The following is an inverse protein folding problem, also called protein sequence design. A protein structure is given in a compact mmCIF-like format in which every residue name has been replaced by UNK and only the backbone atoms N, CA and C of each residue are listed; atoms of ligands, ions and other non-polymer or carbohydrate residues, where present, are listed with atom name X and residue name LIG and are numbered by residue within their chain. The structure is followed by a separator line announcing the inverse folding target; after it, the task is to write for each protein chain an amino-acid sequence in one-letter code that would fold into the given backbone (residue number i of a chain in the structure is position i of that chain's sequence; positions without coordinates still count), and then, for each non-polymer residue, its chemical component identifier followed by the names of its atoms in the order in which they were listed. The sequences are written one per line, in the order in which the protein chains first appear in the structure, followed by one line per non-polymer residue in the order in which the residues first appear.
data_IF_435650925522
#
_entry.id   IF_435650925522
#
_cell.length_a   1.000
_cell.length_b   1.000
_cell.length_c   1.000
_cell.angle_alpha   90.00
_cell.angle_beta   90.00
_cell.angle_gamma   90.00
#
_symmetry.space_group_name_H-M   'P 1'
#
loop_
_entity.id
_entity.type
_entity.pdbx_description
1 polymer ?
#
# COMPACT_ATOMS: atom_id res chain seq x y z
N UNK A 1 4.61 5.84 2.72
CA UNK A 1 4.10 6.48 4.03
C UNK A 1 2.70 5.86 4.14
N UNK A 2 2.03 5.76 5.22
CA UNK A 2 0.89 4.95 5.21
C UNK A 2 0.47 5.66 6.73
N UNK A 3 -0.81 5.97 6.75
CA UNK A 3 -1.87 6.00 7.83
C UNK A 3 -2.94 4.86 8.19
N UNK A 4 -2.74 4.61 9.39
CA UNK A 4 -3.98 3.56 9.64
C UNK A 4 -5.34 4.44 10.70
N UNK A 5 -6.43 4.45 9.98
CA UNK A 5 -7.49 4.47 11.28
C UNK A 5 -8.83 3.69 11.47
N UNK A 6 -8.83 3.08 12.76
CA UNK A 6 -9.65 2.18 13.00
C UNK A 6 -11.31 2.59 13.18
N UNK A 7 -12.37 1.55 12.61
CA UNK A 7 -13.51 2.26 12.39
C UNK A 7 -14.37 1.12 12.67
N UNK A 8 -15.48 0.92 12.37
CA UNK A 8 -16.24 -0.16 12.72
C UNK A 8 -16.50 -1.28 11.76
N UNK A 9 -15.80 -0.92 10.86
CA UNK A 9 -16.14 -2.44 9.82
C UNK A 9 -14.40 -3.08 9.21
N UNK A 10 -13.34 -2.38 10.27
CA UNK A 10 -12.26 -2.81 9.93
C UNK A 10 -11.01 -1.74 10.43
N UNK A 11 -10.24 -1.50 9.18
CA UNK A 11 -9.17 -0.90 9.34
C UNK A 11 -8.95 0.38 8.51
N UNK A 12 -9.21 1.62 8.67
CA UNK A 12 -8.90 2.23 6.79
C UNK A 12 -7.87 2.29 6.98
N UNK A 13 -6.51 2.01 6.27
CA UNK A 13 -5.12 2.61 5.81
C UNK A 13 -5.49 3.40 4.05
N UNK A 14 -4.52 3.87 4.64
CA UNK A 14 -4.34 5.46 3.44
C UNK A 14 -3.21 5.23 3.75
N UNK A 15 -2.76 4.94 2.23
CA UNK A 15 -1.17 4.89 1.59
C UNK A 15 -0.60 5.66 0.48
N UNK A 16 0.56 6.42 0.63
CA UNK A 16 1.14 7.28 -0.49
C UNK A 16 2.50 6.26 -1.00
N UNK A 17 2.23 5.64 -2.41
CA UNK A 17 3.87 5.14 -2.36
C UNK A 17 4.38 5.95 -3.27
N UNK A 18 5.79 5.96 -2.97
CA UNK A 18 7.08 6.67 -4.41
C UNK A 18 7.21 5.78 -4.95
N UNK A 19 7.08 5.96 -6.75
CA UNK A 19 7.32 4.90 -7.57
C UNK A 19 8.04 5.83 -8.55
N UNK A 20 9.81 5.53 -8.78
CA UNK A 20 10.62 6.15 -9.64
C UNK A 20 10.55 5.16 -11.22
N UNK A 21 9.57 6.13 -12.18
CA UNK A 21 9.35 5.42 -13.14
C UNK A 21 10.32 5.70 -14.26
N UNK A 22 10.87 4.80 -14.95
CA UNK A 22 11.92 5.06 -16.08
C UNK A 22 11.15 6.03 -17.40
N UNK A 23 11.04 6.57 -17.98
CA UNK A 23 10.49 6.94 -18.93
C UNK A 23 10.98 7.35 -20.41
N UNK A 24 11.16 6.65 -21.66
CA UNK A 24 12.17 7.15 -22.57
C UNK A 24 11.53 8.12 -23.25
N UNK A 25 12.44 9.16 -23.24
CA UNK A 25 12.23 10.59 -24.03
C UNK A 25 12.63 10.84 -25.32
N UNK A 26 13.86 10.04 -25.85
CA UNK A 26 14.40 9.69 -27.16
C UNK A 26 14.35 8.21 -26.86
N UNK A 27 15.03 7.96 -28.61
CA UNK A 27 15.47 6.28 -28.50
C UNK A 27 17.01 6.18 -27.75
N UNK A 28 17.22 7.11 -27.42
CA UNK A 28 18.94 7.19 -26.97
C UNK A 28 18.99 7.07 -25.64
N UNK A 29 17.99 8.34 -24.78
CA UNK A 29 17.57 9.04 -23.72
C UNK A 29 16.37 8.49 -22.63
N UNK A 30 16.79 8.07 -21.67
CA UNK A 30 15.88 8.05 -20.71
C UNK A 30 15.79 9.48 -18.91
N UNK A 31 14.41 9.65 -18.91
CA UNK A 31 14.27 10.50 -17.55
C UNK A 31 13.67 9.37 -16.60
N UNK A 32 14.26 9.89 -15.46
CA UNK A 32 13.55 9.19 -14.19
C UNK A 32 12.31 10.55 -13.46
N UNK A 33 11.05 9.94 -13.58
CA UNK A 33 10.48 10.72 -12.90
C UNK A 33 9.45 9.76 -12.02
N UNK A 34 9.46 10.74 -10.63
CA UNK A 34 8.88 10.16 -9.34
C UNK A 34 7.42 10.43 -9.39
N UNK A 35 6.66 9.27 -9.46
CA UNK A 35 5.53 9.46 -9.17
C UNK A 35 4.85 8.87 -7.77
N UNK A 36 3.55 9.79 -6.97
CA UNK A 36 3.27 9.43 -6.38
C UNK A 36 2.18 8.53 -6.45
N UNK A 37 1.39 7.45 -6.09
CA UNK A 37 0.28 7.20 -5.83
C UNK A 37 -0.17 6.62 -4.36
N UNK A 38 -1.65 7.50 -4.56
CA UNK A 38 -2.37 7.62 -3.33
C UNK A 38 -3.66 6.35 -3.33
N UNK A 39 -3.81 5.97 -2.11
CA UNK A 39 -4.87 5.02 -2.25
C UNK A 39 -5.42 4.58 -0.88
N UNK A 40 -6.48 4.16 -0.83
CA UNK A 40 -7.18 4.10 0.61
C UNK A 40 -7.64 2.74 0.10
N UNK A 41 -7.82 1.74 1.40
CA UNK A 41 -8.19 0.47 1.43
C UNK A 41 -8.38 0.27 3.20
N UNK A 42 -9.79 -0.84 2.93
CA UNK A 42 -10.00 -1.19 4.11
C UNK A 42 -9.60 -2.69 4.17
N UNK A 43 -9.42 -2.57 5.59
CA UNK A 43 -8.42 -4.26 5.85
C UNK A 43 -9.51 -4.41 6.68
N UNK A 44 -9.88 -5.91 6.92
CA UNK A 44 -10.38 -6.32 8.33
C UNK A 44 -9.42 -7.07 8.61
N UNK A 45 -8.99 -7.07 10.08
CA UNK A 45 -8.46 -8.29 10.59
C UNK A 45 -8.20 -9.51 10.24
N UNK A 46 -7.17 -10.09 9.49
CA UNK A 46 -7.04 -11.51 9.13
C UNK A 46 -7.34 -11.78 7.86
N UNK A 47 -7.42 -10.67 7.14
CA UNK A 47 -7.59 -10.44 5.98
C UNK A 47 -6.97 -10.12 5.26
N UNK A 48 -6.23 -10.93 4.06
CA UNK A 48 -5.53 -9.82 3.55
C UNK A 48 -5.69 -9.17 2.24
N UNK A 49 -5.13 -7.93 2.53
CA UNK A 49 -5.35 -6.94 1.26
C UNK A 49 -4.42 -6.55 -0.13
N UNK A 50 -5.06 -6.62 -1.18
CA UNK A 50 -4.02 -6.14 -2.20
C UNK A 50 -4.27 -4.67 -2.72
N UNK A 51 -3.26 -4.02 -2.60
CA UNK A 51 -3.25 -2.47 -2.29
C UNK A 51 -2.58 -2.05 -3.75
N UNK A 52 -1.90 -2.15 -4.84
CA UNK A 52 -1.28 -2.03 -5.66
C UNK A 52 -0.85 -2.88 -6.52
N UNK A 53 -0.99 -3.04 -7.99
CA UNK A 53 -0.54 -4.17 -8.89
C UNK A 53 0.41 -3.09 -9.66
N UNK A 54 1.92 -2.54 -9.40
CA UNK A 54 2.97 -1.88 -9.94
C UNK A 54 3.64 -3.25 -11.04
N UNK A 55 2.94 -2.91 -12.09
CA UNK A 55 3.45 -4.19 -13.05
C UNK A 55 2.60 -5.72 -12.96
N UNK A 56 3.34 -6.18 -12.85
CA UNK A 56 3.24 -7.83 -12.46
C UNK A 56 3.39 -7.60 -10.98
N UNK A 57 3.97 -7.07 -10.37
CA UNK A 57 4.07 -7.34 -8.99
C UNK A 57 2.81 -7.01 -7.92
N UNK A 58 2.24 -7.75 -7.06
CA UNK A 58 1.42 -7.21 -6.33
C UNK A 58 2.16 -7.14 -4.64
N UNK A 59 1.54 -5.54 -4.77
CA UNK A 59 1.74 -5.44 -3.35
C UNK A 59 0.70 -5.96 -2.17
N UNK A 60 1.35 -6.63 -1.43
CA UNK A 60 -0.02 -7.66 -0.47
C UNK A 60 0.41 -6.45 1.02
N UNK A 61 -0.57 -6.33 1.84
CA UNK A 61 0.13 -5.50 2.70
C UNK A 61 -1.23 -6.57 3.98
N UNK A 62 -1.14 -7.17 4.89
CA UNK A 62 -1.41 -8.05 6.08
C UNK A 62 -1.63 -6.98 7.53
N UNK A 63 -2.83 -6.69 7.34
CA UNK A 63 -3.13 -6.08 8.75
C UNK A 63 -3.01 -7.35 10.05
N UNK A 64 -2.26 -7.31 10.98
CA UNK A 64 -2.27 -8.18 12.22
C UNK A 64 -2.27 -7.79 13.29
N UNK A 65 -3.44 -7.88 13.98
CA UNK A 65 -3.98 -7.40 15.05
C UNK A 65 -3.58 -8.25 15.96
N UNK A 66 -2.44 -7.84 17.14
CA UNK A 66 -2.01 -8.43 18.05
C UNK A 66 -2.56 -8.56 18.98
N UNK A 67 -3.73 -9.34 19.30
CA UNK A 67 -4.95 -9.17 20.50
C UNK A 67 -4.05 -9.51 21.80
N UNK A 68 -3.79 -8.79 22.43
CA UNK A 68 -2.85 -9.19 23.92
C UNK A 68 -4.05 -9.95 24.54
N UNK A 69 -3.68 -11.69 25.00
CA UNK A 69 -4.61 -11.69 25.21
C UNK A 69 -4.72 -11.29 27.38
N UNK A 70 -5.63 -11.50 27.86
CA UNK A 70 -5.58 -11.17 29.27
C UNK A 70 -5.03 -12.02 29.77
N UNK A 71 -4.11 -12.07 30.40
CA UNK A 71 -3.29 -12.96 31.59
C UNK A 71 -4.36 -13.09 32.54
N UNK A 72 -4.75 -14.15 32.80
CA UNK A 72 -5.67 -14.63 33.60
C UNK A 72 -4.70 -14.74 35.08
#
# INVERSE_FOLDING_TARGET
EYLVKESDEGFLVSYVLRVRRKTASSPTTYEFRDVSVTGNVLCKPGEPVVIVKNGEKTLQLTVTQEVEKPKK
#
